data_IF_854722324895
#
_entry.id   IF_854722324895
#
_cell.length_a   1.000
_cell.length_b   1.000
_cell.length_c   1.000
_cell.angle_alpha   90.00
_cell.angle_beta   90.00
_cell.angle_gamma   90.00
#
_symmetry.space_group_name_H-M   'P 1'
#
loop_
_entity.id
_entity.type
_entity.pdbx_description
1 polymer ?
#
# COMPACT_ATOMS: atom_id res chain seq x y z
N UNK A 1 -2.41 -9.49 15.50
CA UNK A 1 -3.68 -9.55 15.36
C UNK A 1 -4.12 -8.21 15.72
N UNK A 2 -3.81 -7.32 16.55
CA UNK A 2 -4.40 -5.81 16.77
C UNK A 2 -4.73 -5.12 15.47
N UNK A 3 -3.38 -5.42 14.28
CA UNK A 3 -3.01 -4.50 13.61
C UNK A 3 -4.19 -4.87 12.76
N UNK A 4 -4.35 -5.88 12.53
CA UNK A 4 -5.11 -6.76 10.92
C UNK A 4 -6.78 -5.96 11.45
N UNK A 5 -7.21 -6.15 12.48
CA UNK A 5 -8.17 -5.85 13.20
C UNK A 5 -8.69 -4.26 12.87
N UNK A 6 -7.68 -3.77 13.60
CA UNK A 6 -7.39 -1.75 13.39
C UNK A 6 -7.49 -1.45 11.55
N UNK A 7 -6.85 -2.15 10.99
CA UNK A 7 -6.84 -1.52 9.50
C UNK A 7 -7.48 -2.65 8.86
N UNK A 8 -8.27 -3.17 8.93
CA UNK A 8 -9.40 -4.39 8.00
C UNK A 8 -10.33 -3.31 7.49
N UNK A 9 -11.13 -2.50 7.97
CA UNK A 9 -12.30 -1.87 7.37
C UNK A 9 -11.81 -0.94 6.43
N UNK A 10 -10.75 -0.37 6.41
CA UNK A 10 -9.91 0.57 5.58
C UNK A 10 -9.54 -0.18 3.92
N UNK A 11 -9.19 -1.48 4.62
CA UNK A 11 -8.95 -2.32 3.25
C UNK A 11 -9.97 -3.04 2.97
N UNK A 12 -11.40 -3.66 3.39
CA UNK A 12 -12.83 -3.70 2.61
C UNK A 12 -13.31 -2.39 1.85
N UNK A 13 -13.01 -1.31 2.60
CA UNK A 13 -13.36 -0.04 2.08
C UNK A 13 -12.92 0.02 0.89
N UNK A 14 -11.39 0.16 0.69
CA UNK A 14 -10.61 0.21 -0.28
C UNK A 14 -10.70 -1.28 -1.17
N UNK A 15 -11.08 -2.36 -1.28
CA UNK A 15 -11.83 -3.24 -2.37
C UNK A 15 -12.76 -3.01 -2.63
N UNK A 16 -13.58 -2.34 -2.06
CA UNK A 16 -15.09 -1.72 -2.80
C UNK A 16 -14.54 -0.60 -3.52
N UNK A 17 -14.07 0.00 -3.54
CA UNK A 17 -13.48 0.40 -4.24
C UNK A 17 -13.00 0.51 -6.05
N UNK A 18 -12.41 -0.43 -5.48
CA UNK A 18 -12.37 -1.63 -7.12
C UNK A 18 -12.88 -2.35 -7.29
N UNK A 19 -13.91 -2.72 -7.11
CA UNK A 19 -15.26 -3.29 -7.33
C UNK A 19 -16.28 -2.50 -7.93
N UNK A 20 -16.45 -1.01 -6.88
CA UNK A 20 -17.32 -0.60 -7.96
C UNK A 20 -16.57 0.34 -9.44
N UNK A 21 -14.98 0.18 -9.43
CA UNK A 21 -14.69 0.31 -10.96
C UNK A 21 -14.71 -0.82 -11.76
N UNK A 22 -14.93 -1.86 -11.16
CA UNK A 22 -14.98 -2.99 -12.14
C UNK A 22 -16.22 -3.32 -12.33
N UNK A 23 -17.12 -2.83 -11.58
CA UNK A 23 -18.47 -2.97 -11.92
C UNK A 23 -19.11 -2.02 -13.05
N UNK A 24 -18.55 -1.04 -13.58
CA UNK A 24 -18.57 0.04 -14.59
C UNK A 24 -17.76 0.21 -15.68
N UNK A 25 -16.41 0.03 -15.57
CA UNK A 25 -15.59 -0.04 -16.75
C UNK A 25 -14.02 -1.60 -16.17
N UNK A 26 -13.77 -1.76 -17.54
CA UNK A 26 -12.07 -2.21 -17.47
C UNK A 26 -10.96 -1.36 -17.48
N UNK A 27 -10.28 -1.09 -16.49
CA UNK A 27 -9.35 -0.15 -16.49
C UNK A 27 -7.77 0.16 -17.42
N UNK A 28 -7.65 -1.55 -18.32
CA UNK A 28 -6.71 -1.75 -18.77
C UNK A 28 -7.20 -1.50 -20.36
N UNK A 29 -6.72 -0.94 -21.21
CA UNK A 29 -6.34 -1.62 -22.96
C UNK A 29 -5.70 -2.62 -22.90
N UNK A 30 -6.76 -3.33 -23.68
CA UNK A 30 -5.45 -4.74 -24.40
C UNK A 30 -4.15 -4.85 -23.29
N UNK A 31 -4.61 -4.97 -22.08
CA UNK A 31 -3.73 -5.62 -21.10
C UNK A 31 -4.06 -5.68 -19.65
N UNK A 32 -3.57 -6.59 -19.14
CA UNK A 32 -3.94 -6.78 -17.79
C UNK A 32 -3.36 -5.93 -16.72
N UNK A 33 -2.57 -4.73 -17.34
CA UNK A 33 -1.82 -3.31 -16.54
C UNK A 33 -2.90 -2.28 -16.06
N UNK A 34 -2.85 -2.08 -14.83
CA UNK A 34 -3.60 -1.14 -13.92
C UNK A 34 -2.37 -0.13 -13.35
N UNK A 35 -2.58 1.44 -13.81
CA UNK A 35 -1.46 2.02 -13.23
C UNK A 35 -1.59 1.80 -11.90
N UNK A 36 -0.07 1.52 -11.33
CA UNK A 36 0.26 1.60 -9.52
C UNK A 36 -0.29 3.14 -8.99
N UNK A 37 -0.45 3.85 -9.42
CA UNK A 37 -1.19 5.22 -8.73
C UNK A 37 -2.37 5.32 -8.31
N UNK A 38 -3.19 4.33 -9.21
CA UNK A 38 -4.23 4.13 -8.55
C UNK A 38 -4.42 3.32 -7.22
N UNK A 39 -3.49 2.53 -6.62
CA UNK A 39 -3.38 1.88 -5.27
C UNK A 39 -3.43 2.97 -4.31
N UNK A 40 -2.62 3.58 -4.26
CA UNK A 40 -2.15 4.77 -3.43
C UNK A 40 -3.49 6.06 -3.39
N UNK A 41 -4.58 6.34 -4.90
CA UNK A 41 -5.64 6.93 -4.69
C UNK A 41 -7.05 6.23 -4.30
N UNK A 42 -6.86 5.04 -4.44
CA UNK A 42 -8.26 4.25 -3.94
C UNK A 42 -7.78 3.95 -2.52
N UNK A 43 -6.86 3.49 -2.19
CA UNK A 43 -6.49 3.06 -0.94
C UNK A 43 -6.97 4.23 0.22
N UNK A 44 -6.49 5.75 -0.29
CA UNK A 44 -6.55 7.60 0.71
C UNK A 44 -8.03 7.78 0.36
N UNK A 45 -8.64 7.46 -0.34
CA UNK A 45 -10.04 7.49 -0.85
C UNK A 45 -10.82 6.67 0.29
N UNK A 46 -10.57 5.30 0.92
CA UNK A 46 -11.06 4.19 1.69
C UNK A 46 -10.90 4.85 2.69
N UNK A 47 -9.70 5.29 3.51
CA UNK A 47 -9.37 5.96 4.53
C UNK A 47 -9.90 7.33 4.94
N UNK A 48 -10.01 7.85 3.46
CA UNK A 48 -10.51 9.12 3.60
C UNK A 48 -12.36 9.19 4.20
N UNK A 49 -12.78 8.51 3.79
CA UNK A 49 -14.30 7.87 3.86
C UNK A 49 -14.62 7.24 5.36
N UNK A 50 -13.56 7.18 5.83
CA UNK A 50 -14.07 6.34 7.56
C UNK A 50 -13.15 7.22 8.16
N UNK A 51 -12.22 8.28 7.94
CA UNK A 51 -12.04 9.60 8.55
C UNK A 51 -11.92 10.75 7.76
N UNK A 52 -12.90 11.29 7.81
CA UNK A 52 -13.15 12.61 6.77
C UNK A 52 -12.73 13.82 6.50
N UNK A 53 -11.79 13.79 8.61
CA UNK A 53 -10.81 14.72 8.38
C UNK A 53 -9.33 14.50 8.93
N UNK A 54 -8.96 12.90 7.99
CA UNK A 54 -7.62 13.29 7.79
C UNK A 54 -7.93 13.55 6.28
N UNK A 55 -6.36 14.44 6.03
CA UNK A 55 -5.31 14.26 4.91
C UNK A 55 -4.68 13.76 4.10
N UNK A 56 -4.81 13.78 3.12
CA UNK A 56 -3.86 12.99 2.03
C UNK A 56 -2.90 13.90 1.03
N UNK A 57 -1.66 14.00 0.99
CA UNK A 57 -0.80 14.27 0.21
C UNK A 57 -0.49 13.22 -0.64
N UNK A 58 -0.80 13.72 -2.12
CA UNK A 58 0.23 12.64 -3.06
C UNK A 58 2.06 13.06 -3.43
N UNK A 59 2.86 12.70 -3.94
CA UNK A 59 3.85 12.87 -4.30
C UNK A 59 4.56 13.48 -3.23
N UNK A 60 4.50 13.05 -2.24
CA UNK A 60 5.08 13.81 -0.57
C UNK A 60 6.93 13.31 -1.06
N UNK A 61 7.60 14.66 -1.43
CA UNK A 61 9.09 14.84 -1.51
C UNK A 61 9.30 15.50 -0.40
N UNK A 62 11.04 14.65 -0.34
CA UNK A 62 11.51 14.97 0.67
C UNK A 62 13.38 14.61 0.33
N UNK A 63 14.28 14.75 1.56
CA UNK A 63 15.18 14.23 0.87
C UNK A 63 15.99 16.03 0.27
N UNK A 64 17.47 15.63 0.53
CA UNK A 64 18.05 16.70 -0.26
C UNK A 64 17.99 16.55 -1.90
N UNK A 65 17.66 18.33 -1.94
CA UNK A 65 16.57 18.36 -3.45
C UNK A 65 15.92 18.20 -4.05
N UNK A 66 14.90 17.37 -2.78
CA UNK A 66 13.46 17.18 -3.36
C UNK A 66 13.33 15.61 -4.28
N UNK A 67 14.20 15.16 -4.41
CA UNK A 67 14.34 13.81 -5.25
C UNK A 67 13.55 12.37 -4.73
N UNK A 68 13.42 12.63 -3.26
CA UNK A 68 12.75 11.68 -2.54
C UNK A 68 11.77 11.94 -2.69
N UNK A 69 10.54 10.88 -2.59
CA UNK A 69 9.13 11.21 -2.57
C UNK A 69 8.45 9.96 -1.88
N UNK A 70 7.17 10.05 -0.76
CA UNK A 70 6.50 8.74 -1.37
C UNK A 70 4.99 9.00 -1.71
N UNK A 71 4.57 7.80 -2.49
CA UNK A 71 3.77 8.44 -3.52
C UNK A 71 2.45 8.15 -2.53
N UNK A 72 1.69 8.71 -1.51
CA UNK A 72 0.85 9.18 -0.99
C UNK A 72 1.63 9.42 0.94
N UNK A 73 0.91 10.47 1.59
CA UNK A 73 1.39 10.83 3.04
C UNK A 73 -0.56 11.26 3.19
N UNK A 74 -0.74 10.24 4.39
CA UNK A 74 -1.73 10.72 4.96
C UNK A 74 -1.88 10.43 6.52
N UNK A 75 -2.72 12.13 6.90
CA UNK A 75 -1.77 12.57 8.36
C UNK A 75 -3.82 12.52 9.04
N UNK A 76 -4.01 11.77 9.95
CA UNK A 76 -4.99 11.63 10.96
C UNK A 76 -4.40 12.54 12.00
N UNK A 77 -4.95 13.79 12.21
CA UNK A 77 -4.86 14.72 13.23
C UNK A 77 -5.33 13.87 14.48
N UNK A 78 -6.47 14.24 14.53
CA UNK A 78 -7.99 13.29 15.56
C UNK A 78 -6.84 12.07 16.24
N UNK A 79 -6.57 10.49 15.38
CA UNK A 79 -6.18 9.85 15.99
C UNK A 79 -4.12 9.84 16.23
N UNK A 80 -3.92 10.79 15.77
CA UNK A 80 -2.24 10.94 16.04
C UNK A 80 -1.76 10.14 15.22
N UNK A 81 -2.14 9.69 13.90
CA UNK A 81 -1.53 8.85 13.15
C UNK A 81 -1.01 9.56 11.91
N UNK A 82 0.22 9.08 11.29
CA UNK A 82 0.87 8.97 10.09
C UNK A 82 0.54 8.01 9.09
N UNK A 83 0.31 8.00 8.36
CA UNK A 83 0.84 7.14 7.05
C UNK A 83 1.89 7.17 5.93
N UNK A 84 3.09 6.18 5.83
CA UNK A 84 3.81 6.42 4.74
C UNK A 84 4.00 5.40 3.74
N UNK A 85 2.85 5.92 2.30
CA UNK A 85 2.51 5.11 1.68
C UNK A 85 3.03 4.87 -0.09
N UNK A 86 3.31 3.53 -0.04
CA UNK A 86 4.01 3.27 -1.30
C UNK A 86 3.41 1.96 -2.42
N UNK A 87 3.03 2.42 -3.25
CA UNK A 87 2.72 1.41 -4.41
C UNK A 87 3.20 0.49 -5.28
N UNK A 88 2.98 -0.63 -5.28
CA UNK A 88 3.99 -1.10 -6.80
C UNK A 88 2.92 -2.58 -7.21
N UNK A 89 2.85 -2.41 -8.50
CA UNK A 89 2.51 -3.74 -8.89
C UNK A 89 3.74 -4.90 -9.30
N UNK A 90 3.55 -6.47 -9.08
CA UNK A 90 4.28 -7.34 -9.18
C UNK A 90 4.38 -7.67 -10.40
N UNK A 91 4.59 -6.68 -11.98
CA UNK A 91 4.94 -6.96 -12.99
C UNK A 91 6.33 -7.55 -13.13
N UNK A 92 7.34 -7.32 -12.75
CA UNK A 92 8.71 -8.22 -12.81
C UNK A 92 9.37 -8.91 -11.33
N UNK A 93 9.03 -9.91 -10.98
CA UNK A 93 9.59 -10.06 -9.68
C UNK A 93 10.51 -9.63 -9.00
N UNK A 94 11.88 -9.92 -9.67
CA UNK A 94 13.32 -9.47 -8.73
C UNK A 94 13.35 -8.67 -8.65
N UNK A 95 12.86 -7.54 -9.72
CA UNK A 95 12.79 -5.71 -9.53
C UNK A 95 11.87 -5.37 -8.73
N UNK A 96 10.89 -6.01 -8.81
CA UNK A 96 9.52 -5.21 -7.79
C UNK A 96 9.85 -5.82 -6.60
N UNK A 97 10.35 -7.04 -6.11
CA UNK A 97 10.82 -7.43 -4.93
C UNK A 97 11.73 -6.57 -4.48
N UNK A 98 12.80 -5.68 -4.95
CA UNK A 98 14.44 -5.32 -4.56
C UNK A 98 13.49 -3.87 -4.19
N UNK A 99 12.35 -3.23 -5.51
CA UNK A 99 11.72 -1.91 -5.08
C UNK A 99 11.16 -1.98 -3.96
N UNK A 100 10.32 -2.59 -3.59
CA UNK A 100 9.45 -2.56 -2.46
C UNK A 100 10.64 -3.14 -1.10
N UNK A 101 11.36 -3.88 -1.33
CA UNK A 101 13.27 -3.48 0.01
C UNK A 101 13.06 -2.19 -0.19
N UNK A 102 13.66 -1.46 -1.00
CA UNK A 102 14.31 -0.10 -1.13
C UNK A 102 13.18 0.59 -0.69
N UNK A 103 11.62 0.58 -0.51
CA UNK A 103 11.06 1.53 -0.18
C UNK A 103 10.92 0.94 1.48
N UNK A 104 10.95 -0.05 1.94
CA UNK A 104 10.68 0.06 3.20
C UNK A 104 11.87 0.58 4.21
N UNK A 105 12.66 0.87 3.11
CA UNK A 105 13.64 1.19 3.57
C UNK A 105 14.03 2.22 4.01
N UNK A 106 13.35 3.84 2.98
CA UNK A 106 13.21 4.56 2.28
C UNK A 106 11.78 5.29 3.60
N UNK A 107 11.10 3.91 3.88
CA UNK A 107 9.78 4.52 4.89
C UNK A 107 10.14 4.41 6.10
N UNK A 108 11.68 3.79 6.85
CA UNK A 108 12.01 3.69 7.91
C UNK A 108 13.39 4.78 7.96
N UNK A 109 13.58 5.73 7.08
CA UNK A 109 14.75 6.78 7.06
C UNK A 109 13.90 8.02 7.20
N UNK A 110 12.70 8.07 7.55
CA UNK A 110 11.66 8.84 7.58
C UNK A 110 12.43 9.67 9.09
N UNK A 111 11.92 8.70 9.81
CA UNK A 111 12.05 8.68 11.33
C UNK A 111 13.32 8.65 12.22
N UNK A 112 14.36 8.45 10.76
CA UNK A 112 16.14 8.36 11.33
C UNK A 112 16.66 9.46 10.55
N UNK A 113 17.25 9.13 9.49
CA UNK A 113 17.85 10.23 8.29
C UNK A 113 17.18 11.64 8.25
N UNK A 114 15.56 11.27 7.71
CA UNK A 114 14.96 12.99 7.29
C UNK A 114 14.14 13.05 8.71
N UNK A 115 13.83 12.93 9.52
CA UNK A 115 12.91 13.65 10.57
C UNK A 115 12.96 15.12 11.04
N UNK A 116 13.97 15.52 10.50
CA UNK A 116 14.31 17.26 10.86
C UNK A 116 12.93 17.54 9.42
N UNK A 117 13.04 16.79 8.02
CA UNK A 117 12.68 17.71 7.24
C UNK A 117 11.06 17.21 7.12
N UNK A 118 10.47 16.15 7.96
CA UNK A 118 9.21 15.75 8.67
C UNK A 118 8.82 16.93 9.61
N UNK A 119 9.54 16.81 10.96
CA UNK A 119 9.11 17.78 11.75
C UNK A 119 9.05 19.24 11.23
N UNK A 120 9.95 19.60 10.11
CA UNK A 120 9.87 21.24 10.21
C UNK A 120 8.68 21.51 9.04
N UNK A 121 7.80 20.35 8.96
CA UNK A 121 6.42 20.49 8.34
C UNK A 121 5.13 20.23 8.15
N UNK A 122 5.59 19.04 9.78
CA UNK A 122 4.22 18.52 9.80
C UNK A 122 4.46 18.62 11.54
N UNK A 123 3.57 19.94 12.03
CA UNK A 123 3.65 20.21 13.45
C UNK A 123 3.30 19.09 14.28
N UNK A 124 4.29 19.19 15.50
CA UNK A 124 4.16 17.81 16.55
C UNK A 124 4.13 16.46 15.60
N UNK A 125 4.92 16.33 14.51
CA UNK A 125 5.23 15.20 14.24
C UNK A 125 5.81 13.76 15.07
N UNK A 126 6.54 13.72 16.05
CA UNK A 126 7.02 13.42 16.98
C UNK A 126 5.96 12.27 17.74
N UNK A 127 4.77 13.16 18.14
CA UNK A 127 3.20 13.00 18.87
C UNK A 127 2.67 12.14 17.59
N UNK A 128 3.04 11.71 16.59
CA UNK A 128 2.21 10.90 15.47
C UNK A 128 2.77 9.64 15.81
N UNK A 129 1.73 8.46 16.05
CA UNK A 129 1.85 7.13 15.65
C UNK A 129 2.21 6.74 14.15
N UNK A 130 3.67 6.22 13.76
CA UNK A 130 3.99 6.04 12.32
C UNK A 130 3.74 5.09 11.72
N UNK A 131 2.75 4.95 10.66
CA UNK A 131 2.71 3.62 9.76
C UNK A 131 3.11 3.43 8.55
N UNK A 132 3.87 2.28 8.20
CA UNK A 132 4.64 1.84 6.82
C UNK A 132 3.56 1.20 6.35
N UNK A 133 3.08 1.78 4.70
CA UNK A 133 2.16 0.76 3.94
C UNK A 133 2.68 0.49 2.35
N UNK A 134 2.65 -0.48 2.58
CA UNK A 134 2.98 -1.11 1.12
C UNK A 134 1.53 -1.50 0.43
N UNK A 135 1.54 -0.73 -0.71
CA UNK A 135 0.38 -1.01 -1.33
C UNK A 135 0.73 -1.98 -2.48
N UNK A 136 -0.09 -3.02 -2.97
CA UNK A 136 0.64 -4.08 -3.75
C UNK A 136 -0.80 -4.65 -4.86
N UNK A 137 -0.86 -4.84 -6.39
CA UNK A 137 -1.15 -5.54 -7.35
C UNK A 137 -0.43 -6.63 -7.36
N UNK A 138 -1.05 -7.68 -7.74
CA UNK A 138 -0.41 -9.19 -8.59
C UNK A 138 -1.76 -9.68 -9.33
N UNK A 139 -1.33 -9.71 -10.68
CA UNK A 139 -1.75 -10.68 -11.43
C UNK A 139 -1.52 -12.23 -11.54
N UNK A 140 -2.22 -13.09 -11.15
CA UNK A 140 -1.60 -14.39 -11.26
C UNK A 140 -1.95 -15.23 -12.47
N UNK A 141 -0.56 -14.96 -13.31
CA UNK A 141 -0.60 -15.24 -14.83
C UNK A 141 0.46 -16.57 -15.08
N UNK A 142 1.46 -16.66 -13.91
CA UNK A 142 2.71 -17.09 -13.85
C UNK A 142 2.87 -17.83 -12.53
N UNK A 143 3.53 -18.44 -12.45
CA UNK A 143 3.97 -19.71 -11.08
C UNK A 143 4.84 -18.58 -10.05
N UNK A 144 5.69 -17.98 -10.37
CA UNK A 144 6.14 -16.45 -9.59
C UNK A 144 5.03 -15.86 -9.19
N UNK A 145 4.59 -15.31 -9.69
CA UNK A 145 3.18 -14.47 -9.68
C UNK A 145 1.82 -14.49 -8.41
N UNK A 146 2.26 -16.43 -8.90
CA UNK A 146 0.92 -16.94 -7.62
C UNK A 146 1.83 -17.04 -6.66
N UNK A 147 3.16 -17.63 -6.46
CA UNK A 147 4.24 -17.22 -5.23
C UNK A 147 4.14 -16.35 -4.39
N UNK A 148 4.56 -15.02 -5.37
CA UNK A 148 3.94 -13.73 -4.55
C UNK A 148 2.77 -13.40 -3.80
N UNK A 149 1.58 -13.80 -4.73
CA UNK A 149 -0.27 -13.95 -3.76
C UNK A 149 0.15 -14.55 -2.16
N UNK A 150 0.70 -15.91 -2.94
CA UNK A 150 0.61 -17.09 -2.08
C UNK A 150 1.10 -16.85 -0.61
N UNK A 151 2.35 -15.78 -0.65
CA UNK A 151 3.45 -15.54 0.26
C UNK A 151 2.97 -14.09 0.95
N UNK A 152 1.76 -13.44 0.57
CA UNK A 152 0.91 -12.46 1.35
C UNK A 152 -0.12 -13.67 2.04
N UNK A 153 -0.79 -13.84 1.60
CA UNK A 153 -1.97 -14.85 1.95
C UNK A 153 -1.14 -15.50 2.96
N UNK A 154 -0.21 -15.87 3.24
CA UNK A 154 0.41 -17.16 4.51
C UNK A 154 1.03 -15.77 5.42
N UNK A 155 1.24 -14.87 4.96
CA UNK A 155 1.87 -13.36 5.99
C UNK A 155 2.84 -14.04 5.93
N UNK A 156 4.17 -14.43 5.16
CA UNK A 156 5.76 -14.76 5.14
C UNK A 156 6.27 -14.31 3.59
N UNK A 157 5.87 -13.08 3.12
CA UNK A 157 6.30 -12.34 2.10
C UNK A 157 7.69 -11.44 2.67
N UNK A 158 7.62 -10.63 3.70
CA UNK A 158 8.81 -10.29 4.25
C UNK A 158 9.62 -11.31 4.90
N UNK A 159 9.33 -12.06 4.99
CA UNK A 159 10.19 -13.49 5.84
C UNK A 159 10.84 -13.89 5.08
N UNK A 160 10.36 -14.12 4.04
CA UNK A 160 10.74 -14.86 2.53
C UNK A 160 11.90 -14.55 1.41
N UNK A 161 11.15 -13.20 1.47
CA UNK A 161 11.93 -12.13 0.33
C UNK A 161 12.95 -11.00 1.05
N UNK A 162 13.10 -11.11 2.11
CA UNK A 162 13.54 -9.81 2.70
C UNK A 162 14.96 -10.74 4.20
N UNK A 163 15.52 -9.82 4.59
CA UNK A 163 16.89 -10.51 5.56
C UNK A 163 16.35 -10.02 6.92
N UNK A 164 15.60 -8.98 6.69
CA UNK A 164 15.19 -8.11 8.53
C UNK A 164 13.34 -8.57 8.42
N UNK A 165 12.85 -8.44 9.57
CA UNK A 165 11.70 -8.85 10.39
C UNK A 165 10.50 -7.41 10.43
N UNK A 166 10.17 -7.22 9.47
CA UNK A 166 9.05 -6.01 10.26
C UNK A 166 8.46 -6.55 11.74
N UNK A 167 8.53 -5.78 12.64
CA UNK A 167 7.52 -5.78 13.72
C UNK A 167 6.09 -5.38 13.30
N UNK A 168 5.67 -6.27 13.95
CA UNK A 168 4.04 -5.91 14.41
C UNK A 168 3.38 -5.75 12.98
N UNK A 169 3.87 -6.64 11.44
CA UNK A 169 3.24 -6.17 10.47
C UNK A 169 1.91 -7.37 10.53
N UNK A 170 1.18 -6.46 9.68
CA UNK A 170 -0.37 -7.01 9.62
C UNK A 170 -0.41 -6.93 7.57
N UNK A 171 -0.82 -8.53 7.09
CA UNK A 171 -0.93 -8.43 5.54
C UNK A 171 -2.40 -8.58 5.54
N UNK A 172 -2.74 -8.18 4.46
CA UNK A 172 -3.95 -8.08 3.49
C UNK A 172 -4.20 -8.71 1.81
N UNK A 173 -5.00 -9.67 1.74
CA UNK A 173 -5.16 -10.31 0.53
C UNK A 173 -6.52 -9.90 0.23
N UNK A 174 -6.87 -9.50 -1.15
CA UNK A 174 -8.62 -9.52 -1.62
C UNK A 174 -8.13 -9.65 -3.07
N UNK A 175 -9.40 -10.35 -3.01
CA UNK A 175 -9.76 -11.31 -4.43
C UNK A 175 -10.80 -10.70 -4.98
N UNK A 176 -10.90 -10.82 -6.46
CA UNK A 176 -12.32 -10.30 -6.99
C UNK A 176 -13.09 -11.15 -7.72
N UNK A 177 -13.96 -12.01 -7.48
CA UNK A 177 -15.23 -12.82 -7.46
C UNK A 177 -16.48 -12.55 -8.25
N UNK A 178 -16.32 -11.30 -8.22
CA UNK A 178 -17.81 -10.79 -8.71
C UNK A 178 -18.21 -10.94 -10.46
N UNK A 179 -18.44 -11.78 -11.22
CA UNK A 179 -17.83 -12.37 -12.40
C UNK A 179 -18.47 -10.91 -13.10
N UNK A 180 -18.25 -9.77 -13.65
CA UNK A 180 -18.55 -8.81 -14.51
C UNK A 180 -18.62 -9.79 -15.42
N UNK A 181 -19.37 -10.16 -16.32
CA UNK A 181 -19.48 -11.20 -17.28
C UNK A 181 -18.50 -11.05 -18.48
N UNK A 182 -18.68 -9.38 -18.58
CA UNK A 182 -17.62 -8.68 -20.07
C UNK A 182 -15.78 -8.69 -19.17
N UNK A 183 -15.50 -8.96 -17.64
CA UNK A 183 -14.46 -8.89 -17.51
C UNK A 183 -14.61 -10.16 -16.84
N UNK A 184 -13.88 -11.56 -17.25
CA UNK A 184 -13.31 -12.48 -16.88
C UNK A 184 -12.21 -12.74 -16.52
N UNK A 185 -11.28 -12.25 -17.01
CA UNK A 185 -10.08 -11.72 -16.39
C UNK A 185 -9.72 -11.23 -14.83
N UNK A 186 -10.72 -10.74 -14.38
CA UNK A 186 -10.86 -10.44 -12.86
C UNK A 186 -10.16 -11.51 -11.71
N UNK A 187 -10.55 -12.49 -11.97
CA UNK A 187 -10.60 -13.71 -10.78
C UNK A 187 -8.97 -13.95 -10.82
N UNK A 188 -7.94 -13.53 -11.88
CA UNK A 188 -6.76 -13.51 -11.68
C UNK A 188 -6.25 -12.46 -10.97
N UNK A 189 -6.84 -11.53 -10.76
CA UNK A 189 -6.02 -10.09 -10.09
C UNK A 189 -6.36 -10.04 -8.48
N UNK A 190 -5.38 -9.75 -7.87
CA UNK A 190 -5.53 -9.58 -6.26
C UNK A 190 -4.46 -8.50 -5.67
N UNK A 191 -5.26 -7.60 -4.96
CA UNK A 191 -5.16 -6.58 -4.34
C UNK A 191 -4.52 -7.30 -2.86
N UNK A 192 -2.69 -7.18 -3.24
CA UNK A 192 -2.04 -7.56 -1.96
C UNK A 192 -1.04 -6.23 -1.17
N UNK A 193 -1.24 -6.18 0.37
CA UNK A 193 -0.71 -5.12 1.03
C UNK A 193 -0.11 -5.60 2.53
N UNK A 194 0.50 -5.23 2.86
CA UNK A 194 0.92 -4.90 4.40
C UNK A 194 1.54 -3.51 5.11
N UNK A 195 0.94 -3.37 6.15
CA UNK A 195 0.94 -2.61 6.98
C UNK A 195 1.56 -2.73 8.40
N UNK A 196 3.12 -1.73 8.84
CA UNK A 196 3.50 -2.30 9.70
C UNK A 196 4.11 -1.03 11.01
N UNK A 197 3.81 -0.87 12.34
CA UNK A 197 3.90 0.26 12.68
C UNK A 197 6.09 0.84 12.63
N UNK A 198 5.85 1.60 12.43
CA UNK A 198 7.28 2.72 11.92
C UNK A 198 8.25 3.26 13.59
N UNK A 199 6.91 4.08 14.00
CA UNK A 199 7.53 4.65 15.26
C UNK A 199 6.14 4.83 16.28
#
# INVERSE_FOLDING_TARGET
MEYKNKFKNIFDEYKKYYECIFDVFYPSKNSTGFTERNLSVNFSKAYEKLNPKAITWFEFQFGEKNNLHYDALIINRETKELFLIESKRFSNLDKKVNEVQNDIIRIKEAITIYNSDFESRIPQFNDYTIYGIILTDVWTESKGKIAIKESFENEVFTEKYFSHKLPEIAYFTQSFNKPNPYIQTLKNYYLTSFVWKVS
#
